data_IF_607938586717
#
_entry.id   IF_607938586717
#
_cell.length_a   1.000
_cell.length_b   1.000
_cell.length_c   1.000
_cell.angle_alpha   90.00
_cell.angle_beta   90.00
_cell.angle_gamma   90.00
#
_symmetry.space_group_name_H-M   'P 1'
#
loop_
_entity.id
_entity.type
_entity.pdbx_description
1 polymer ?
#
# COMPACT_ATOMS: atom_id res chain seq x y z
N UNK A 1 6.12 -15.71 -5.10
CA UNK A 1 4.83 -16.05 -5.05
C UNK A 1 3.96 -14.00 -5.82
N UNK A 2 2.36 -14.90 -6.31
CA UNK A 2 1.94 -13.82 -7.05
C UNK A 2 1.25 -13.01 -5.58
N UNK A 3 0.88 -11.27 -6.02
CA UNK A 3 -0.25 -11.00 -5.10
C UNK A 3 -1.49 -11.72 -5.75
N UNK A 4 -2.21 -11.37 -4.61
CA UNK A 4 -3.78 -12.02 -4.57
C UNK A 4 -4.45 -10.46 -4.28
N UNK A 5 -5.74 -9.93 -5.26
CA UNK A 5 -6.29 -9.09 -4.39
C UNK A 5 -6.89 -9.40 -3.38
N UNK A 6 -7.13 -8.15 -2.55
CA UNK A 6 -7.65 -8.53 -1.11
C UNK A 6 -9.21 -8.26 -1.01
N UNK A 7 -9.96 -8.97 -1.42
CA UNK A 7 -11.37 -9.04 -1.71
C UNK A 7 -11.54 -10.58 -1.40
N UNK A 8 -12.76 -11.07 -1.04
CA UNK A 8 -12.98 -12.13 -0.17
C UNK A 8 -13.18 -13.37 -1.75
N UNK A 9 -13.89 -12.90 -2.94
CA UNK A 9 -13.67 -14.00 -3.75
C UNK A 9 -12.27 -14.27 -4.54
N UNK A 10 -11.50 -13.07 -4.69
CA UNK A 10 -10.17 -13.33 -4.63
C UNK A 10 -9.22 -14.09 -4.09
N UNK A 11 -9.09 -14.24 -2.66
CA UNK A 11 -8.30 -14.80 -1.52
C UNK A 11 -8.05 -16.28 -1.59
N UNK A 12 -9.52 -16.82 -2.07
CA UNK A 12 -9.50 -18.52 -1.74
C UNK A 12 -9.33 -19.41 -0.78
N UNK A 13 -8.37 -19.45 -0.70
CA UNK A 13 -7.34 -20.51 0.58
C UNK A 13 -7.34 -19.18 1.74
N UNK A 14 -6.57 -18.30 1.20
CA UNK A 14 -6.11 -17.25 2.20
C UNK A 14 -7.44 -16.69 2.98
N UNK A 15 -8.32 -16.62 2.89
CA UNK A 15 -9.25 -16.79 4.00
C UNK A 15 -9.87 -17.55 5.08
N UNK A 16 -8.95 -19.08 4.68
CA UNK A 16 -8.94 -19.88 6.33
C UNK A 16 -7.62 -19.41 7.02
N UNK A 17 -7.27 -18.41 7.01
CA UNK A 17 -6.09 -17.65 7.33
C UNK A 17 -6.76 -16.85 8.43
N UNK A 18 -7.60 -15.85 8.46
CA UNK A 18 -8.13 -15.05 8.79
C UNK A 18 -9.96 -15.08 9.67
N UNK A 19 -9.52 -14.78 10.97
CA UNK A 19 -10.40 -15.47 12.05
C UNK A 19 -12.00 -14.07 11.98
N UNK A 20 -12.77 -15.25 11.11
CA UNK A 20 -14.19 -14.29 10.81
C UNK A 20 -14.06 -13.88 9.60
N UNK A 21 -13.43 -14.47 8.55
CA UNK A 21 -13.39 -14.07 7.34
C UNK A 21 -15.14 -13.84 6.65
N UNK A 22 -15.03 -12.71 5.98
CA UNK A 22 -16.15 -12.70 5.65
C UNK A 22 -16.48 -11.72 4.20
N UNK A 23 -17.30 -11.60 3.73
CA UNK A 23 -17.40 -10.64 2.51
C UNK A 23 -17.28 -9.18 3.00
N UNK A 24 -18.61 -9.10 4.32
CA UNK A 24 -18.61 -7.76 5.33
C UNK A 24 -16.95 -7.22 5.96
N UNK A 25 -16.55 -8.24 6.70
CA UNK A 25 -15.24 -7.94 7.07
C UNK A 25 -14.29 -7.70 6.16
N UNK A 26 -14.59 -8.68 4.77
CA UNK A 26 -12.80 -7.87 4.26
C UNK A 26 -13.40 -6.23 3.56
N UNK A 27 -14.93 -6.40 3.00
CA UNK A 27 -15.35 -4.82 2.76
C UNK A 27 -15.06 -4.07 3.97
N UNK A 28 -15.34 -3.71 4.78
CA UNK A 28 -14.92 -2.93 6.34
C UNK A 28 -13.79 -2.69 5.89
N UNK A 29 -12.58 -3.68 6.11
CA UNK A 29 -11.30 -3.99 5.82
C UNK A 29 -10.67 -2.37 4.73
N UNK A 30 -11.50 -3.22 3.91
CA UNK A 30 -11.23 -2.21 2.44
C UNK A 30 -11.95 -0.61 2.62
N UNK A 31 -12.74 -0.04 3.50
CA UNK A 31 -12.92 1.24 3.53
C UNK A 31 -14.87 1.35 3.55
N UNK A 32 -14.92 0.16 3.60
CA UNK A 32 -16.78 0.14 3.74
C UNK A 32 -17.58 0.42 5.17
N UNK A 33 -18.42 1.47 4.98
CA UNK A 33 -18.80 1.80 6.43
C UNK A 33 -20.02 1.27 6.48
N UNK A 34 -20.68 0.38 5.79
CA UNK A 34 -22.22 0.42 5.49
C UNK A 34 -22.48 -0.77 6.58
N UNK A 35 -21.30 -1.05 7.34
CA UNK A 35 -21.60 -2.22 8.97
C UNK A 35 -21.03 -1.75 9.82
N UNK A 36 -21.00 -0.13 9.72
CA UNK A 36 -20.24 0.38 11.06
C UNK A 36 -21.59 0.67 12.20
N UNK A 37 -21.08 0.73 13.58
CA UNK A 37 -21.98 0.75 14.43
C UNK A 37 -21.80 2.01 14.93
N UNK A 38 -22.61 3.19 14.12
CA UNK A 38 -22.54 4.70 14.31
C UNK A 38 -24.11 5.14 15.26
N UNK A 39 -23.84 6.21 15.72
CA UNK A 39 -24.99 6.55 16.32
C UNK A 39 -26.35 6.69 15.56
N UNK A 40 -26.11 6.85 13.85
CA UNK A 40 -27.34 6.53 13.25
C UNK A 40 -27.60 5.44 12.96
N UNK A 41 -26.60 4.74 13.00
CA UNK A 41 -26.82 3.13 13.02
C UNK A 41 -27.21 1.93 13.77
N UNK A 42 -27.34 2.61 15.22
CA UNK A 42 -27.41 2.17 16.96
C UNK A 42 -28.76 0.96 16.93
N UNK A 43 -29.34 1.27 16.09
CA UNK A 43 -30.99 0.06 15.96
C UNK A 43 -30.77 -1.16 14.99
N UNK A 44 -29.70 -0.49 13.65
CA UNK A 44 -29.25 -1.52 12.89
C UNK A 44 -28.69 -3.21 12.87
N UNK A 45 -29.49 -4.10 13.19
CA UNK A 45 -28.51 -5.85 13.67
C UNK A 45 -27.69 -5.78 12.49
N UNK A 46 -27.86 -5.06 11.71
CA UNK A 46 -26.34 -5.40 10.65
C UNK A 46 -25.24 -4.47 10.62
N UNK A 47 -25.30 -3.59 11.65
CA UNK A 47 -24.04 -2.38 12.04
C UNK A 47 -23.13 -3.44 13.22
N UNK A 48 -22.60 -4.28 12.65
CA UNK A 48 -21.45 -5.00 13.37
C UNK A 48 -20.13 -4.89 13.44
N UNK A 49 -19.83 -3.84 13.35
CA UNK A 49 -18.72 -3.55 13.17
C UNK A 49 -18.44 -2.25 13.89
N UNK A 50 -16.64 -2.01 14.46
CA UNK A 50 -16.81 -0.94 15.25
C UNK A 50 -16.96 0.38 13.94
N UNK A 51 -17.06 1.63 14.82
CA UNK A 51 -17.17 2.73 13.93
C UNK A 51 -15.91 3.00 13.88
N UNK A 52 -15.60 3.88 13.18
CA UNK A 52 -13.76 4.50 12.55
C UNK A 52 -14.27 6.21 12.18
N UNK A 53 -13.27 6.91 12.88
CA UNK A 53 -13.03 8.61 12.06
C UNK A 53 -12.65 8.30 11.20
N UNK A 54 -11.58 7.83 10.58
CA UNK A 54 -10.69 7.85 9.55
C UNK A 54 -11.28 6.44 8.84
N UNK A 55 -11.23 6.37 7.78
CA UNK A 55 -10.71 5.09 6.55
C UNK A 55 -9.01 4.80 7.18
N UNK A 56 -8.30 5.43 6.87
CA UNK A 56 -7.02 5.45 7.20
C UNK A 56 -6.54 4.89 8.83
N UNK A 57 -5.55 3.99 8.82
CA UNK A 57 -5.34 4.39 10.35
C UNK A 57 -4.29 5.08 10.44
N UNK A 58 -3.91 5.17 11.75
CA UNK A 58 -2.95 6.26 12.34
C UNK A 58 -1.47 5.79 11.74
N UNK A 59 -0.42 6.63 11.67
CA UNK A 59 0.72 6.58 11.26
C UNK A 59 1.74 7.04 12.65
N UNK A 60 2.30 5.99 13.15
CA UNK A 60 2.66 6.90 14.19
C UNK A 60 4.28 6.43 13.73
N UNK A 61 5.19 4.86 13.79
CA UNK A 61 6.65 4.77 13.45
C UNK A 61 6.59 4.64 11.88
N UNK A 62 5.70 4.47 11.27
CA UNK A 62 6.45 4.59 9.42
C UNK A 62 6.79 5.38 9.27
N UNK A 63 8.09 5.83 8.87
CA UNK A 63 8.67 6.33 7.96
C UNK A 63 7.94 6.26 6.23
N UNK A 64 7.35 7.53 5.90
CA UNK A 64 6.82 7.67 4.41
C UNK A 64 8.16 7.51 3.60
N UNK A 65 8.13 6.84 2.36
CA UNK A 65 9.02 6.28 1.65
C UNK A 65 8.80 7.09 0.18
N UNK A 66 9.23 8.11 -0.36
CA UNK A 66 8.91 8.66 -1.78
C UNK A 66 9.71 7.89 -2.71
N UNK A 67 9.16 6.95 -3.62
CA UNK A 67 9.60 6.21 -4.81
C UNK A 67 9.49 6.71 -6.04
N UNK A 68 10.70 7.09 -7.02
CA UNK A 68 10.09 7.72 -8.63
C UNK A 68 11.46 7.70 -8.88
N UNK A 69 12.88 8.57 -9.38
CA UNK A 69 13.62 8.39 -9.88
C UNK A 69 15.23 9.00 -8.67
N UNK A 70 14.99 9.17 -8.13
CA UNK A 70 15.63 9.59 -6.91
C UNK A 70 16.85 8.46 -6.32
N UNK A 71 16.64 7.60 -6.14
CA UNK A 71 17.32 6.73 -5.94
C UNK A 71 18.42 6.04 -7.01
N UNK A 72 19.90 6.10 -6.68
CA UNK A 72 20.81 5.89 -7.80
C UNK A 72 21.30 4.98 -6.45
N UNK A 73 21.77 3.90 -6.60
CA UNK A 73 22.87 2.65 -6.03
C UNK A 73 24.36 3.09 -6.05
N UNK A 74 24.29 3.62 -7.17
CA UNK A 74 26.07 3.77 -7.90
C UNK A 74 27.14 2.94 -8.58
N UNK A 75 25.60 1.97 -8.87
CA UNK A 75 26.84 0.51 -9.72
C UNK A 75 27.02 1.19 -10.69
N UNK A 76 27.11 1.82 -11.39
CA UNK A 76 27.99 2.47 -12.30
C UNK A 76 29.87 2.96 -12.23
N UNK A 77 29.53 2.83 -10.83
CA UNK A 77 31.00 3.40 -10.04
C UNK A 77 31.33 2.08 -9.33
N UNK A 78 31.33 1.27 -10.23
CA UNK A 78 32.08 -0.12 -9.80
C UNK A 78 32.97 -0.22 -10.77
N UNK A 79 33.79 -1.31 -10.31
CA UNK A 79 35.03 -1.43 -12.15
C UNK A 79 34.09 -2.42 -13.25
N UNK A 80 34.79 -2.00 -14.20
CA UNK A 80 34.33 -2.03 -15.44
C UNK A 80 34.41 -3.92 -15.25
N UNK A 81 33.49 -4.33 -15.80
CA UNK A 81 32.88 -5.81 -15.96
C UNK A 81 32.58 -6.15 -14.44
N UNK A 82 32.12 -6.05 -13.66
CA UNK A 82 31.74 -5.87 -12.18
C UNK A 82 30.17 -6.57 -12.87
N UNK A 83 29.82 -7.59 -11.99
CA UNK A 83 28.60 -7.94 -12.41
C UNK A 83 27.22 -7.03 -11.81
N UNK A 84 26.52 -6.85 -12.77
CA UNK A 84 24.93 -5.95 -12.68
C UNK A 84 25.46 -4.56 -12.85
N UNK A 85 26.85 -3.94 -13.05
CA UNK A 85 27.03 -2.37 -13.17
C UNK A 85 26.51 -2.17 -14.72
N UNK A 86 26.60 -2.91 -15.39
CA UNK A 86 26.11 -2.31 -16.64
C UNK A 86 24.78 -2.53 -17.23
N UNK A 87 24.08 -3.03 -16.36
CA UNK A 87 22.70 -3.77 -16.71
C UNK A 87 22.10 -3.11 -15.52
N UNK A 88 22.36 -2.22 -14.61
CA UNK A 88 21.69 -1.64 -13.46
C UNK A 88 22.14 -0.11 -14.25
N UNK A 89 22.96 0.15 -14.60
CA UNK A 89 22.78 1.32 -15.68
C UNK A 89 21.96 1.60 -17.09
N UNK A 90 21.98 0.33 -17.42
CA UNK A 90 21.19 0.16 -18.67
C UNK A 90 19.39 0.59 -17.77
N UNK A 91 18.95 0.02 -16.63
CA UNK A 91 18.03 0.32 -15.58
C UNK A 91 17.21 1.40 -15.36
N UNK A 92 18.12 2.31 -14.82
CA UNK A 92 18.03 3.82 -14.61
C UNK A 92 17.88 4.48 -15.61
N UNK A 93 18.68 4.78 -16.66
CA UNK A 93 18.56 5.24 -17.91
C UNK A 93 17.81 4.93 -19.16
N UNK A 94 16.87 3.41 -18.84
CA UNK A 94 15.85 3.09 -19.40
C UNK A 94 16.55 2.23 -21.03
N UNK A 95 17.80 2.26 -21.28
CA UNK A 95 18.50 1.83 -22.53
C UNK A 95 18.46 0.52 -22.76
N UNK A 96 18.13 -0.63 -21.61
CA UNK A 96 18.03 -2.13 -21.46
C UNK A 96 16.72 -2.71 -22.10
N UNK A 97 16.67 -3.92 -22.08
CA UNK A 97 15.94 -4.59 -23.14
C UNK A 97 15.33 -5.35 -21.52
N UNK A 98 13.54 -5.62 -21.97
CA UNK A 98 12.69 -4.92 -22.63
C UNK A 98 12.79 -3.67 -22.52
N UNK A 99 12.14 -2.50 -23.78
CA UNK A 99 12.77 -1.35 -23.35
C UNK A 99 10.96 -0.84 -22.34
N UNK A 100 11.03 -1.32 -21.39
CA UNK A 100 10.13 -1.01 -20.37
C UNK A 100 10.84 0.10 -19.71
N UNK A 101 10.42 1.30 -20.12
CA UNK A 101 10.87 2.57 -19.16
C UNK A 101 11.93 2.79 -17.96
N UNK A 102 12.94 3.22 -18.13
CA UNK A 102 13.60 3.10 -17.20
C UNK A 102 13.17 3.90 -15.78
N UNK A 103 14.38 3.77 -15.12
CA UNK A 103 14.10 4.49 -13.60
C UNK A 103 13.41 6.17 -13.86
N UNK A 104 14.50 6.79 -14.14
CA UNK A 104 14.18 7.99 -15.04
C UNK A 104 13.63 8.55 -15.43
N UNK A 105 12.64 7.26 -16.42
CA UNK A 105 11.59 7.52 -17.15
C UNK A 105 10.28 7.64 -16.85
N UNK A 106 10.23 7.29 -15.57
CA UNK A 106 8.79 7.19 -14.42
C UNK A 106 8.34 8.45 -14.73
N UNK A 107 6.95 8.76 -15.04
CA UNK A 107 6.06 9.87 -14.85
C UNK A 107 5.41 10.40 -13.83
N UNK A 108 5.51 9.38 -13.06
CA UNK A 108 4.75 9.34 -11.45
C UNK A 108 5.65 8.92 -10.23
N UNK A 109 6.09 9.62 -9.30
CA UNK A 109 6.00 8.91 -8.20
C UNK A 109 4.94 8.19 -7.27
N UNK A 110 5.35 7.51 -6.48
CA UNK A 110 4.61 7.03 -5.06
C UNK A 110 4.72 7.11 -3.83
N UNK A 111 4.21 7.70 -2.98
CA UNK A 111 4.33 7.49 -1.85
C UNK A 111 3.76 6.23 -0.47
N UNK A 112 4.87 5.34 -0.35
CA UNK A 112 4.12 4.72 0.25
C UNK A 112 4.62 4.81 1.90
N UNK A 113 3.53 4.41 2.36
CA UNK A 113 3.62 4.57 4.25
C UNK A 113 2.64 3.24 4.83
N UNK A 114 3.01 2.91 5.77
CA UNK A 114 2.19 1.98 6.52
C UNK A 114 1.41 2.33 7.52
N UNK A 115 0.41 2.45 8.02
CA UNK A 115 -0.89 2.31 8.68
C UNK A 115 -0.99 1.05 9.57
N UNK A 116 -1.59 1.83 10.69
CA UNK A 116 -2.10 0.95 12.19
C UNK A 116 -3.45 -0.06 11.17
N UNK A 117 -3.91 0.06 10.45
CA UNK A 117 -5.80 -0.46 9.75
C UNK A 117 -4.75 -1.48 9.10
N UNK A 118 -3.69 -2.09 8.78
CA UNK A 118 -2.93 -3.16 8.82
C UNK A 118 -2.42 -3.55 7.23
N UNK A 119 -1.97 -1.86 6.88
CA UNK A 119 -1.83 -1.65 4.92
C UNK A 119 -0.58 -1.09 4.93
N UNK A 120 0.16 -1.30 4.01
CA UNK A 120 1.00 -0.72 3.54
C UNK A 120 0.39 0.44 2.01
N UNK A 121 0.25 1.27 2.39
CA UNK A 121 -0.66 2.67 1.42
C UNK A 121 0.41 3.15 0.72
N UNK A 122 -0.10 2.80 -0.88
CA UNK A 122 0.38 3.87 -2.12
C UNK A 122 -0.41 4.64 -2.46
N UNK A 123 0.64 6.07 -2.22
CA UNK A 123 -0.23 7.21 -3.08
C UNK A 123 0.56 7.58 -4.14
N UNK A 124 -0.42 8.37 -5.09
CA UNK A 124 0.16 8.88 -6.66
C UNK A 124 0.84 10.22 -5.93
N UNK A 125 1.45 10.32 -6.13
CA UNK A 125 2.73 12.07 -6.82
C UNK A 125 1.73 12.28 -7.49
N UNK A 126 1.48 13.99 -7.98
CA UNK A 126 0.60 14.88 -8.91
C UNK A 126 1.30 15.15 -9.71
N UNK A 127 0.97 15.03 -11.30
CA UNK A 127 1.18 15.64 -11.90
C UNK A 127 1.08 16.74 -12.85
N UNK A 128 1.87 17.55 -13.34
CA UNK A 128 1.80 19.03 -13.85
C UNK A 128 1.55 19.49 -15.13
N UNK A 129 0.91 19.90 -15.93
CA UNK A 129 1.57 20.48 -17.47
C UNK A 129 2.88 21.98 -16.96
N UNK A 130 3.36 22.03 -18.07
CA UNK A 130 4.35 23.49 -18.07
C UNK A 130 3.45 24.59 -17.61
N UNK A 131 2.71 24.80 -17.34
CA UNK A 131 1.47 25.93 -17.08
C UNK A 131 0.81 25.92 -15.84
N UNK A 132 1.36 24.65 -15.02
CA UNK A 132 0.77 24.51 -13.48
C UNK A 132 -0.13 23.94 -13.50
N UNK A 133 -1.35 23.11 -14.21
CA UNK A 133 -2.39 22.93 -14.93
C UNK A 133 -2.43 21.36 -13.96
N UNK A 134 -3.32 20.83 -13.32
CA UNK A 134 -2.99 19.18 -13.15
C UNK A 134 -3.44 18.15 -14.20
N UNK A 135 -2.21 17.43 -14.44
CA UNK A 135 -2.84 16.33 -15.14
C UNK A 135 -3.33 15.60 -14.70
N UNK A 136 -2.66 15.13 -13.45
CA UNK A 136 -3.00 14.15 -12.80
C UNK A 136 -3.04 14.37 -10.90
N UNK A 137 -4.21 13.87 -10.64
CA UNK A 137 -4.17 14.86 -9.06
C UNK A 137 -3.47 13.58 -8.10
N UNK A 138 -2.51 14.52 -7.32
CA UNK A 138 -2.12 13.62 -5.86
C UNK A 138 -2.75 13.81 -4.94
N UNK A 139 -1.97 12.44 -4.11
CA UNK A 139 -2.80 11.94 -2.47
C UNK A 139 -3.51 10.87 -2.87
N UNK A 140 -4.07 10.68 -4.54
CA UNK A 140 -4.94 9.23 -4.57
C UNK A 140 -3.98 8.25 -3.93
N UNK A 141 -4.98 7.39 -3.34
CA UNK A 141 -4.17 6.08 -2.83
C UNK A 141 -3.87 5.33 -4.64
N UNK A 142 -3.25 4.31 -5.11
CA UNK A 142 -3.20 3.65 -6.20
C UNK A 142 -3.37 1.87 -5.31
N UNK A 143 -2.60 1.95 -4.57
CA UNK A 143 -3.23 0.68 -4.12
C UNK A 143 -2.97 0.40 -2.19
N UNK A 144 -3.26 -0.21 -1.81
CA UNK A 144 -2.67 -0.49 -0.44
C UNK A 144 -2.17 -2.37 -0.56
N UNK A 145 -1.12 -2.69 0.47
CA UNK A 145 -0.88 -4.08 0.33
C UNK A 145 -1.01 -4.55 2.06
N UNK A 146 -1.82 -5.72 2.05
CA UNK A 146 -1.87 -6.63 3.15
C UNK A 146 -0.67 -7.40 3.77
N UNK A 147 0.15 -7.26 4.16
CA UNK A 147 0.72 -8.30 4.54
C UNK A 147 0.50 -9.43 5.24
N UNK A 148 0.58 -10.79 4.30
CA UNK A 148 0.22 -12.13 4.93
C UNK A 148 0.00 -12.58 6.22
N UNK A 149 1.39 -11.92 6.92
CA UNK A 149 1.53 -12.21 8.26
C UNK A 149 0.52 -11.78 8.98
N UNK A 150 -0.25 -10.40 8.65
CA UNK A 150 -1.40 -10.01 9.50
C UNK A 150 -2.67 -10.93 9.29
N UNK A 151 -2.63 -11.15 8.46
CA UNK A 151 -4.27 -11.81 8.17
C UNK A 151 -5.03 -12.62 9.51
N UNK A 152 -4.29 -13.10 10.17
CA UNK A 152 -4.81 -13.39 11.63
C UNK A 152 -5.71 -12.65 12.63
N UNK A 153 -5.14 -11.97 12.39
CA UNK A 153 -5.07 -10.47 13.53
C UNK A 153 -5.79 -9.11 13.14
N UNK A 154 -6.33 -9.35 11.79
CA UNK A 154 -7.18 -7.98 10.71
C UNK A 154 -8.68 -7.89 11.42
N UNK A 155 -9.79 -8.99 11.81
CA UNK A 155 -10.55 -8.97 12.11
C UNK A 155 -10.85 -8.15 13.59
N UNK A 156 -9.79 -8.12 14.27
CA UNK A 156 -9.52 -6.94 15.91
C UNK A 156 -10.04 -5.69 15.24
N UNK A 157 -9.08 -5.59 14.21
CA UNK A 157 -9.67 -4.06 13.80
C UNK A 157 -11.05 -3.92 13.58
N UNK A 158 -12.11 -4.39 13.22
CA UNK A 158 -13.79 -4.72 13.49
C UNK A 158 -14.33 -4.89 14.93
N UNK A 159 -13.56 -4.96 15.54
CA UNK A 159 -14.02 -5.21 16.56
C UNK A 159 -14.43 -4.07 17.65
N UNK A 160 -15.81 -4.37 17.94
CA UNK A 160 -16.75 -2.70 19.01
C UNK A 160 -16.10 -2.89 20.02
N UNK A 161 -15.00 -3.73 20.42
CA UNK A 161 -14.37 -3.20 21.14
C UNK A 161 -12.46 -3.10 21.70
N UNK A 162 -12.71 -2.55 20.47
CA UNK A 162 -11.29 -2.73 19.57
C UNK A 162 -10.48 -2.20 20.70
N UNK A 163 -9.21 -2.49 20.85
CA UNK A 163 -7.99 -1.77 21.16
C UNK A 163 -6.73 -1.60 20.06
N UNK A 164 -6.14 -0.59 20.49
CA UNK A 164 -5.26 -0.02 19.60
C UNK A 164 -3.88 -1.01 19.78
N UNK A 165 -3.43 -1.61 18.12
CA UNK A 165 -2.62 -2.15 17.80
C UNK A 165 -1.70 -1.55 16.76
N UNK A 166 -0.25 -1.88 17.05
CA UNK A 166 0.70 -1.37 15.78
C UNK A 166 0.44 -2.67 14.90
N UNK A 167 0.33 -2.32 13.54
CA UNK A 167 0.30 -3.30 12.25
C UNK A 167 1.46 -3.38 11.01
N UNK A 168 1.06 -2.45 10.61
CA UNK A 168 2.52 -1.77 9.75
C UNK A 168 3.07 -0.55 9.82
N UNK A 169 3.73 -0.89 10.74
CA UNK A 169 4.04 0.56 11.56
C UNK A 169 5.50 0.62 11.83
N UNK A 170 6.71 -0.06 11.33
CA UNK A 170 7.49 0.12 11.05
C UNK A 170 8.68 1.04 9.67
N UNK A 171 9.96 1.35 9.42
CA UNK A 171 9.99 1.87 8.39
C UNK A 171 9.96 1.53 7.28
N UNK A 172 9.81 2.44 6.21
CA UNK A 172 10.28 1.98 5.27
C UNK A 172 11.15 2.12 4.34
N UNK A 173 11.73 1.53 3.42
CA UNK A 173 13.22 1.31 3.25
C UNK A 173 12.87 1.23 1.17
N UNK A 174 13.52 2.27 0.64
CA UNK A 174 13.49 1.69 -1.03
C UNK A 174 14.96 0.98 -1.54
N UNK A 175 14.55 -0.02 -2.54
CA UNK A 175 16.13 -0.33 -2.93
C UNK A 175 15.74 -1.17 -4.21
N UNK A 176 16.92 -0.49 -5.02
CA UNK A 176 16.67 -1.46 -6.26
C UNK A 176 17.04 -3.14 -6.53
N UNK A 177 16.55 -4.02 -7.12
CA UNK A 177 16.57 -5.52 -7.01
C UNK A 177 16.77 -6.13 -8.69
#
# INVERSE_FOLDING_TARGET
TRAVEFKHASMGALTGLMTGASVDLINYLRGDASKEDTSETANDPTAIFRARETRLGDIVNSTPVFVKDTLDLGYERLPSGFPGRDTYRAYVDGTGSPAAGGKKQRAEGLLFVGANDGMLHAFRDGTFDAQGNVINQGGVEVFAYVPHALLPSLHLLADKAYQHRYYVDGPNIETDA
#
